data_IF_311069826177
#
_entry.id   IF_311069826177
#
_cell.length_a   1.000
_cell.length_b   1.000
_cell.length_c   1.000
_cell.angle_alpha   90.00
_cell.angle_beta   90.00
_cell.angle_gamma   90.00
#
_symmetry.space_group_name_H-M   'P 1'
#
loop_
_entity.id
_entity.type
_entity.pdbx_description
1 polymer ?
#
# COMPACT_ATOMS: atom_id res chain seq x y z
N UNK A 1 18.33 12.99 6.50
CA UNK A 1 18.15 12.48 5.17
C UNK A 1 16.25 11.94 5.48
N UNK A 2 15.83 12.31 4.13
CA UNK A 2 14.71 11.79 4.40
C UNK A 2 14.43 10.20 3.08
N UNK A 3 14.10 9.15 4.32
CA UNK A 3 13.91 7.96 3.57
C UNK A 3 12.97 8.34 2.68
N UNK A 4 13.42 7.11 1.48
CA UNK A 4 12.08 7.69 0.59
C UNK A 4 11.65 6.04 0.26
N UNK A 5 10.68 5.11 1.06
CA UNK A 5 10.25 4.25 0.46
C UNK A 5 8.74 4.56 -0.04
N UNK A 6 8.28 3.72 -0.77
CA UNK A 6 6.96 3.42 -1.42
C UNK A 6 6.34 2.17 -1.56
N UNK A 7 5.16 1.90 -1.16
CA UNK A 7 4.73 0.56 -1.06
C UNK A 7 2.90 0.56 -2.10
N UNK A 8 2.50 -0.25 -2.46
CA UNK A 8 1.24 -0.64 -3.63
C UNK A 8 1.27 -1.84 -4.50
N UNK A 9 0.25 -1.16 -5.32
CA UNK A 9 0.13 -2.63 -5.95
C UNK A 9 0.34 -2.08 -7.44
N UNK A 10 0.76 -2.95 -8.36
CA UNK A 10 0.68 -3.26 -9.72
C UNK A 10 -0.03 -3.85 -10.71
N UNK A 11 -0.73 -3.45 -11.43
CA UNK A 11 -0.96 -4.61 -12.43
C UNK A 11 0.17 -5.29 -13.21
N UNK A 12 0.76 -4.78 -13.75
CA UNK A 12 1.91 -5.06 -14.47
C UNK A 12 2.57 -6.46 -13.49
N UNK A 13 3.03 -7.78 -14.33
CA UNK A 13 3.63 -9.08 -13.93
C UNK A 13 5.26 -8.80 -13.60
N UNK A 14 5.77 -7.91 -15.02
CA UNK A 14 7.01 -7.89 -14.62
C UNK A 14 7.60 -5.91 -15.02
N UNK A 15 7.85 -5.68 -13.92
CA UNK A 15 8.41 -3.89 -13.74
C UNK A 15 9.93 -4.12 -14.41
N UNK A 16 10.08 -2.95 -15.39
CA UNK A 16 11.72 -2.72 -15.84
C UNK A 16 12.16 -2.40 -14.57
N UNK A 17 13.67 -2.56 -14.11
CA UNK A 17 13.86 -2.17 -13.27
C UNK A 17 14.78 -1.04 -13.14
N UNK A 18 14.96 -0.32 -14.54
CA UNK A 18 15.52 0.81 -14.96
C UNK A 18 14.15 2.26 -15.46
N UNK A 19 12.45 1.27 -14.91
CA UNK A 19 11.72 2.36 -15.67
C UNK A 19 11.04 2.99 -13.82
N UNK A 20 10.67 4.20 -13.81
CA UNK A 20 10.46 5.08 -12.35
C UNK A 20 8.98 4.04 -12.76
N UNK A 21 8.42 3.92 -11.24
CA UNK A 21 7.57 3.12 -11.13
C UNK A 21 6.19 3.36 -11.44
N UNK A 22 6.06 5.17 -11.08
CA UNK A 22 5.17 5.65 -11.07
C UNK A 22 4.43 5.71 -12.82
N UNK A 23 5.18 5.58 -13.41
CA UNK A 23 5.44 5.75 -14.94
C UNK A 23 4.74 4.74 -15.87
N UNK A 24 4.65 3.60 -15.10
CA UNK A 24 3.86 1.99 -15.19
C UNK A 24 2.11 2.55 -15.24
N UNK A 25 1.69 1.95 -16.13
CA UNK A 25 0.39 1.89 -16.03
C UNK A 25 -0.74 1.09 -15.12
N UNK A 26 -1.62 1.50 -14.61
CA UNK A 26 -1.84 0.51 -13.52
C UNK A 26 -1.53 0.42 -11.89
N UNK A 27 -0.48 1.21 -11.83
CA UNK A 27 0.16 1.93 -10.37
C UNK A 27 -0.44 2.58 -9.67
N UNK A 28 -0.69 1.87 -8.35
CA UNK A 28 -1.23 2.35 -7.10
C UNK A 28 -0.14 2.36 -5.92
N UNK A 29 -0.27 3.76 -5.59
CA UNK A 29 1.08 3.80 -4.81
C UNK A 29 0.75 5.04 -3.63
N UNK A 30 1.70 4.31 -2.70
CA UNK A 30 1.89 5.27 -1.30
C UNK A 30 3.26 5.61 -0.66
N UNK A 31 3.91 6.50 -1.21
CA UNK A 31 4.93 6.87 -0.88
C UNK A 31 4.89 8.02 0.28
N UNK A 32 6.59 7.74 1.14
CA UNK A 32 6.86 8.28 1.81
C UNK A 32 6.31 9.73 2.51
N UNK A 33 6.78 10.31 1.11
CA UNK A 33 6.35 11.69 1.41
C UNK A 33 5.05 12.28 1.66
N UNK A 34 3.97 11.25 1.60
CA UNK A 34 2.55 11.67 1.74
C UNK A 34 1.79 11.22 0.74
N UNK A 35 2.18 11.22 -0.38
CA UNK A 35 1.79 10.80 -2.46
C UNK A 35 0.86 10.06 -1.92
N UNK A 36 0.32 10.25 -2.93
CA UNK A 36 -0.18 8.64 -3.22
C UNK A 36 -0.42 8.89 -4.73
N UNK A 37 0.01 7.78 -5.77
CA UNK A 37 -0.03 8.08 -7.00
C UNK A 37 -0.47 7.13 -7.75
N UNK A 38 -1.39 7.06 -8.62
CA UNK A 38 -2.27 6.38 -9.64
C UNK A 38 -2.03 6.41 -11.15
N UNK A 39 -1.18 5.79 -11.64
CA UNK A 39 -0.68 5.69 -13.03
C UNK A 39 -0.42 6.89 -13.75
N UNK A 40 1.14 7.52 -13.27
CA UNK A 40 1.47 8.81 -13.62
C UNK A 40 0.67 10.18 -13.51
N UNK A 41 -0.51 9.60 -12.48
CA UNK A 41 -0.99 11.01 -12.30
C UNK A 41 -0.83 10.50 -10.43
N UNK A 42 -0.84 11.98 -9.50
CA UNK A 42 -0.86 11.66 -8.07
C UNK A 42 -1.88 12.59 -7.51
N UNK A 43 -2.02 12.22 -6.62
CA UNK A 43 -3.18 13.17 -5.57
C UNK A 43 -1.98 13.70 -4.14
N UNK A 44 -2.10 14.86 -3.92
CA UNK A 44 -1.48 15.23 -2.41
C UNK A 44 -2.34 14.86 -1.65
N UNK A 45 -2.22 13.66 -0.98
CA UNK A 45 -2.77 13.89 0.28
C UNK A 45 -1.94 14.86 1.24
N UNK A 46 -2.88 15.61 2.18
CA UNK A 46 -3.29 16.55 2.63
C UNK A 46 -1.36 16.22 3.58
N UNK A 47 -0.60 17.15 3.07
CA UNK A 47 1.01 16.25 3.07
C UNK A 47 1.55 16.18 4.19
N UNK A 48 1.33 16.61 5.40
CA UNK A 48 1.90 15.81 6.85
C UNK A 48 1.31 15.13 7.69
N UNK A 49 0.10 14.73 7.08
CA UNK A 49 -0.70 13.82 8.15
C UNK A 49 -0.46 12.47 7.15
N UNK A 50 -0.52 12.52 6.15
CA UNK A 50 -0.23 10.88 5.22
C UNK A 50 1.42 10.58 5.26
N UNK A 51 2.22 11.35 5.47
CA UNK A 51 3.48 11.30 5.38
C UNK A 51 3.84 9.83 6.37
N UNK A 52 5.11 9.27 6.30
CA UNK A 52 5.25 8.18 6.96
C UNK A 52 7.15 8.20 6.86
N UNK A 53 7.72 7.62 8.07
CA UNK A 53 8.66 7.00 8.39
C UNK A 53 9.31 6.11 9.04
N UNK A 54 10.45 6.16 9.76
CA UNK A 54 10.69 5.23 10.65
C UNK A 54 10.73 4.94 12.04
N UNK A 55 9.71 3.84 12.43
CA UNK A 55 8.77 3.31 13.39
C UNK A 55 7.59 3.21 13.08
N UNK A 56 6.59 4.09 11.72
CA UNK A 56 5.65 3.74 11.40
C UNK A 56 5.47 2.61 10.42
N UNK A 57 3.90 1.98 11.01
CA UNK A 57 4.02 0.92 10.43
C UNK A 57 2.42 0.56 9.25
N UNK A 58 3.10 0.60 7.88
CA UNK A 58 2.28 0.50 6.81
C UNK A 58 1.33 -0.30 6.16
N UNK A 59 0.10 -0.18 5.44
CA UNK A 59 -0.19 -1.20 5.28
C UNK A 59 -1.17 -0.41 3.59
N UNK A 60 -1.06 -1.66 2.78
CA UNK A 60 -1.74 -1.33 1.40
C UNK A 60 -3.19 -2.58 1.43
N UNK A 61 -3.49 -2.57 1.59
CA UNK A 61 -5.00 -3.71 0.66
C UNK A 61 -6.18 -3.35 0.01
N UNK A 62 -6.86 -4.56 -0.86
CA UNK A 62 -8.01 -4.43 -1.40
C UNK A 62 -9.11 -4.93 -1.26
N UNK A 63 -9.96 -3.94 -1.34
CA UNK A 63 -11.47 -4.22 -1.25
C UNK A 63 -12.02 -5.01 -2.43
N UNK A 64 -12.26 -6.33 -2.45
CA UNK A 64 -12.55 -6.97 -3.83
C UNK A 64 -13.63 -6.68 -3.69
N UNK A 65 -14.92 -6.38 -2.61
CA UNK A 65 -16.19 -6.11 -2.94
C UNK A 65 -16.79 -4.80 -3.77
N UNK A 66 -15.64 -3.85 -3.21
CA UNK A 66 -15.88 -2.59 -3.73
C UNK A 66 -14.88 -2.29 -5.03
N UNK A 67 -13.90 -3.14 -5.44
CA UNK A 67 -12.91 -3.10 -6.16
C UNK A 67 -12.06 -1.58 -5.74
N UNK A 68 -11.20 -1.79 -4.68
CA UNK A 68 -11.03 -0.38 -4.31
C UNK A 68 -9.64 -0.57 -3.31
N UNK A 69 -8.42 0.06 -3.95
CA UNK A 69 -7.36 0.18 -3.16
C UNK A 69 -7.25 1.21 -2.26
N UNK A 70 -6.64 0.85 -1.18
CA UNK A 70 -6.52 1.64 0.23
C UNK A 70 -5.97 1.47 0.86
N UNK A 71 -5.07 2.77 1.61
CA UNK A 71 -3.64 2.65 2.52
C UNK A 71 -3.98 2.92 3.95
N UNK A 72 -2.92 2.66 4.80
CA UNK A 72 -3.07 3.16 6.21
C UNK A 72 -1.99 3.22 6.53
N UNK A 73 -1.72 3.87 7.41
CA UNK A 73 -0.87 4.93 8.34
C UNK A 73 -1.08 3.84 9.88
N UNK A 74 -0.11 3.65 10.65
CA UNK A 74 -0.13 3.17 12.19
C UNK A 74 -1.36 2.27 12.28
N UNK A 75 -2.47 2.04 11.41
CA UNK A 75 -3.78 0.83 11.27
C UNK A 75 -4.77 2.31 11.20
N UNK A 76 -4.50 3.20 10.63
CA UNK A 76 -5.29 4.24 10.86
C UNK A 76 -5.76 4.09 8.99
N UNK A 77 -7.06 4.33 8.55
CA UNK A 77 -7.17 4.16 7.36
C UNK A 77 -6.47 5.92 6.76
N UNK A 78 -6.35 6.50 5.60
CA UNK A 78 -5.85 7.15 5.10
C UNK A 78 -7.47 8.36 4.54
N UNK A 79 -8.26 7.13 4.25
CA UNK A 79 -9.82 7.76 3.86
C UNK A 79 -10.21 8.01 4.73
N UNK A 80 -10.35 7.91 5.96
CA UNK A 80 -11.34 8.21 7.39
C UNK A 80 -11.61 9.58 7.59
N UNK A 81 -11.08 10.65 6.92
CA UNK A 81 -11.59 11.87 6.60
C UNK A 81 -12.03 12.25 5.48
N UNK A 82 -12.59 11.56 4.83
CA UNK A 82 -13.15 11.70 3.34
C UNK A 82 -11.77 12.59 2.45
N UNK A 83 -11.10 12.24 2.21
CA UNK A 83 -9.81 13.08 1.78
C UNK A 83 -9.57 12.17 0.27
N UNK A 84 -10.24 11.39 0.02
CA UNK A 84 -10.85 10.43 -0.88
C UNK A 84 -9.04 9.75 -1.24
N UNK A 85 -8.43 8.94 -0.33
CA UNK A 85 -7.26 8.81 -0.48
C UNK A 85 -7.33 7.18 -0.83
N UNK A 86 -8.53 6.97 -1.10
CA UNK A 86 -8.58 5.01 -2.00
C UNK A 86 -8.44 5.03 -3.67
N UNK A 87 -8.32 4.00 -4.48
CA UNK A 87 -8.64 4.27 -5.64
C UNK A 87 -9.04 2.96 -6.36
N UNK A 88 -10.26 3.48 -7.22
CA UNK A 88 -11.14 2.40 -7.85
C UNK A 88 -10.37 1.51 -8.88
N UNK A 89 -10.46 0.41 -8.95
CA UNK A 89 -9.83 -0.40 -9.48
C UNK A 89 -10.50 -0.60 -10.86
N UNK A 90 -10.30 -0.16 -12.59
CA UNK A 90 -11.47 -0.12 -13.53
C UNK A 90 -11.44 -1.84 -13.66
N UNK A 91 -12.54 -1.92 -14.31
CA UNK A 91 -12.84 -3.93 -14.66
C UNK A 91 -11.77 -4.48 -15.53
N UNK A 92 -11.37 -3.97 -16.40
CA UNK A 92 -10.22 -4.39 -17.16
C UNK A 92 -9.00 -4.77 -16.87
N UNK A 93 -8.62 -4.34 -15.03
CA UNK A 93 -7.45 -4.67 -14.68
C UNK A 93 -7.32 -5.93 -13.80
N UNK A 94 -6.85 -6.87 -14.28
CA UNK A 94 -6.93 -8.45 -14.22
C UNK A 94 -6.32 -8.57 -12.33
N UNK A 95 -4.77 -9.07 -12.74
CA UNK A 95 -4.40 -9.39 -11.33
C UNK A 95 -3.26 -8.07 -11.03
N UNK A 96 -3.18 -8.07 -9.98
CA UNK A 96 -2.26 -6.74 -9.39
C UNK A 96 -1.67 -7.72 -8.47
N UNK A 97 0.08 -7.12 -8.30
CA UNK A 97 1.02 -7.78 -7.46
C UNK A 97 1.28 -6.27 -6.66
N UNK A 98 1.36 -6.70 -5.25
CA UNK A 98 2.16 -6.07 -4.32
C UNK A 98 3.64 -6.12 -4.71
N UNK A 99 4.30 -4.39 -4.32
CA UNK A 99 5.34 -4.16 -4.76
C UNK A 99 5.77 -3.24 -3.25
N UNK A 100 7.55 -3.27 -3.07
CA UNK A 100 7.77 -1.87 -2.15
C UNK A 100 9.18 -1.40 -3.25
N UNK A 101 9.41 -0.63 -2.82
CA UNK A 101 10.50 0.34 -3.86
C UNK A 101 11.10 1.28 -2.95
N UNK A 102 12.61 1.17 -2.86
CA UNK A 102 13.60 1.70 -2.07
C UNK A 102 14.28 2.89 -2.66
N UNK A 103 14.85 4.42 -2.33
CA UNK A 103 15.32 5.09 -3.00
C UNK A 103 16.41 5.75 -2.86
N UNK A 104 17.03 5.49 -1.44
CA UNK A 104 17.70 6.44 -0.99
C UNK A 104 19.06 5.19 -0.57
N UNK A 105 20.34 5.57 -0.15
CA UNK A 105 20.80 4.36 0.19
C UNK A 105 20.55 4.29 1.77
N UNK A 106 20.69 2.74 2.36
CA UNK A 106 20.28 2.41 4.09
C UNK A 106 18.78 2.72 4.31
N UNK A 107 18.10 2.57 3.16
CA UNK A 107 16.51 2.58 3.18
C UNK A 107 16.19 0.92 3.69
N UNK A 108 15.59 0.74 4.62
CA UNK A 108 15.01 -0.14 5.45
C UNK A 108 13.98 -0.68 5.16
N UNK A 109 13.13 -1.68 4.90
CA UNK A 109 12.03 -1.72 5.63
C UNK A 109 11.84 -3.19 5.50
N UNK A 110 10.81 -3.71 6.92
CA UNK A 110 10.82 -5.11 7.35
C UNK A 110 8.68 -5.28 6.52
N UNK A 111 8.58 -6.59 5.72
CA UNK A 111 7.77 -6.47 4.81
C UNK A 111 6.89 -7.62 6.10
N UNK A 112 5.45 -8.08 6.27
CA UNK A 112 4.82 -8.72 6.79
C UNK A 112 3.44 -8.79 6.04
N UNK A 113 3.88 -10.65 5.00
CA UNK A 113 2.59 -10.97 4.57
C UNK A 113 1.70 -11.88 5.20
N UNK A 114 1.63 -11.88 6.35
CA UNK A 114 0.88 -12.91 7.49
C UNK A 114 1.01 -13.60 8.31
N UNK A 115 0.57 -14.39 8.78
CA UNK A 115 -0.62 -14.41 9.44
C UNK A 115 -0.54 -13.59 10.51
N UNK A 116 0.42 -13.40 10.92
CA UNK A 116 0.74 -12.60 12.22
C UNK A 116 1.24 -10.70 12.24
N UNK A 117 -0.08 -10.59 11.39
CA UNK A 117 -0.16 -9.00 10.99
C UNK A 117 0.20 -8.01 11.81
N UNK A 118 1.07 -7.11 12.10
CA UNK A 118 0.61 -6.20 13.51
C UNK A 118 -0.74 -5.27 13.47
N UNK A 119 -1.28 -5.65 12.54
CA UNK A 119 -2.71 -4.69 12.03
C UNK A 119 -3.38 -5.87 11.57
N UNK A 120 -4.47 -6.41 12.26
CA UNK A 120 -5.41 -7.59 11.50
C UNK A 120 -5.95 -6.72 10.59
N UNK A 121 -5.95 -7.56 9.72
CA UNK A 121 -6.76 -7.14 7.94
C UNK A 121 -8.04 -7.65 8.66
N UNK A 122 -8.70 -6.93 8.76
CA UNK A 122 -10.33 -6.98 9.31
C UNK A 122 -11.39 -6.34 7.92
N UNK A 123 -10.79 -7.26 6.52
CA UNK A 123 -11.24 -7.56 5.79
C UNK A 123 -11.42 -9.16 4.68
N UNK A 124 -12.48 -9.64 5.45
CA UNK A 124 -13.23 -10.59 4.99
C UNK A 124 -14.34 -11.61 6.53
N UNK A 125 -15.62 -11.70 5.76
CA UNK A 125 -16.70 -12.25 6.54
C UNK A 125 -15.87 -13.04 7.44
N UNK A 126 -16.34 -13.52 9.12
CA UNK A 126 -16.44 -14.13 9.83
C UNK A 126 -15.92 -15.30 9.95
N UNK A 127 -14.58 -15.96 9.70
CA UNK A 127 -13.94 -17.27 10.04
C UNK A 127 -12.69 -16.67 11.43
N UNK A 128 -13.37 -17.84 12.07
CA UNK A 128 -12.30 -18.03 13.67
C UNK A 128 -11.11 -18.72 13.15
N UNK A 129 -10.08 -17.85 14.06
CA UNK A 129 -8.85 -18.52 13.99
C UNK A 129 -8.70 -19.91 15.00
N UNK A 130 -8.14 -20.23 14.46
CA UNK A 130 -8.22 -22.15 15.42
C UNK A 130 -6.72 -21.67 15.39
N UNK A 131 -5.66 -21.20 16.95
CA UNK A 131 -4.56 -21.58 17.09
C UNK A 131 -4.50 -22.78 17.81
N UNK A 132 -3.57 -23.06 16.46
CA UNK A 132 -2.50 -24.76 16.95
C UNK A 132 -1.45 -24.36 18.08
N UNK A 133 -1.76 -24.01 19.32
CA UNK A 133 -0.16 -23.99 19.88
C UNK A 133 0.35 -25.25 20.07
N UNK A 134 2.03 -25.08 19.20
CA UNK A 134 2.78 -26.20 19.57
C UNK A 134 3.13 -26.44 21.29
N UNK A 135 2.94 -27.39 21.41
CA UNK A 135 3.00 -28.11 22.25
C UNK A 135 5.02 -28.33 22.66
#
# INVERSE_FOLDING_TARGET
MKNRATVGFIAQRQVPLDEPIHAIKCTYAYVSEGYLWKSSSYTNGTAKRCSYGAGDTVGCGIDLANRKIFFTKNGIPLDKDNLRLSFSIPSDVGQLFPFVSLCDFDDQIETNFGPNLMMPVRFLNSEKWVTHKNS
#
